data_IF_672385647891
#
_entry.id   IF_672385647891
#
_cell.length_a   1.000
_cell.length_b   1.000
_cell.length_c   1.000
_cell.angle_alpha   90.00
_cell.angle_beta   90.00
_cell.angle_gamma   90.00
#
_symmetry.space_group_name_H-M   'P 1'
#
loop_
_entity.id
_entity.type
_entity.pdbx_description
1 polymer ?
#
# COMPACT_ATOMS: atom_id res chain seq x y z
N UNK A 1 21.97 -4.78 21.44
CA UNK A 1 21.23 -6.18 21.23
C UNK A 1 20.23 -6.70 19.89
N UNK A 2 20.54 -6.76 18.69
CA UNK A 2 20.39 -7.28 17.42
C UNK A 2 21.24 -7.56 16.89
N UNK A 3 22.70 -8.18 16.81
CA UNK A 3 23.68 -9.13 16.25
C UNK A 3 22.99 -10.38 16.01
N UNK A 4 22.39 -10.85 16.20
CA UNK A 4 22.76 -12.37 16.31
C UNK A 4 21.27 -13.29 15.22
N UNK A 5 20.38 -12.33 14.50
CA UNK A 5 19.60 -13.52 14.12
C UNK A 5 19.86 -13.74 13.12
N UNK A 6 20.92 -13.99 12.17
CA UNK A 6 21.70 -15.20 11.33
C UNK A 6 23.31 -15.47 11.66
N UNK A 7 23.36 -16.31 12.64
CA UNK A 7 24.98 -16.79 13.11
C UNK A 7 25.37 -18.00 11.22
N UNK A 8 26.68 -17.12 11.17
CA UNK A 8 27.07 -17.39 10.29
C UNK A 8 26.85 -16.98 8.82
N UNK A 9 27.62 -16.09 9.01
CA UNK A 9 28.12 -15.57 7.57
C UNK A 9 28.63 -16.28 6.53
N UNK A 10 29.22 -17.55 7.02
CA UNK A 10 29.27 -18.16 5.59
C UNK A 10 28.55 -19.34 5.05
N UNK A 11 27.19 -19.40 5.10
CA UNK A 11 26.12 -20.80 4.80
C UNK A 11 25.65 -20.07 3.20
N UNK A 12 26.01 -18.58 2.99
CA UNK A 12 25.30 -18.20 1.57
C UNK A 12 26.48 -17.77 0.44
N UNK A 13 28.19 -18.84 1.32
CA UNK A 13 29.16 -18.46 -0.05
C UNK A 13 28.73 -19.31 -1.34
N UNK A 14 27.92 -19.36 -2.28
CA UNK A 14 28.00 -20.23 -3.04
C UNK A 14 26.21 -20.35 -4.04
N UNK A 15 25.26 -19.75 -2.83
CA UNK A 15 23.89 -20.10 -2.60
C UNK A 15 23.55 -18.79 -3.22
N UNK A 16 23.68 -18.41 -4.49
CA UNK A 16 22.84 -17.29 -5.30
C UNK A 16 21.29 -17.10 -4.82
N UNK A 17 20.63 -17.94 -4.62
CA UNK A 17 18.75 -17.50 -4.06
C UNK A 17 18.78 -17.61 -2.63
N UNK A 18 20.06 -17.71 -1.90
CA UNK A 18 20.26 -16.64 -0.58
C UNK A 18 20.88 -15.78 -0.49
N UNK A 19 21.90 -15.25 -1.09
CA UNK A 19 22.11 -14.14 -1.33
C UNK A 19 20.51 -13.51 -1.91
N UNK A 20 20.25 -13.33 -2.82
CA UNK A 20 18.93 -12.34 -2.99
C UNK A 20 17.73 -12.68 -1.91
N UNK A 21 18.09 -13.78 -1.19
CA UNK A 21 16.57 -13.85 0.24
C UNK A 21 17.45 -12.73 1.24
N UNK A 22 18.48 -13.08 1.29
CA UNK A 22 19.28 -11.74 2.44
C UNK A 22 19.36 -10.27 1.92
N UNK A 23 19.38 -9.76 0.43
CA UNK A 23 19.09 -8.57 0.19
C UNK A 23 17.55 -8.40 0.26
N UNK A 24 16.40 -8.81 -0.11
CA UNK A 24 15.02 -8.74 0.26
C UNK A 24 15.09 -8.66 1.70
N UNK A 25 15.47 -9.37 2.87
CA UNK A 25 15.46 -8.90 4.33
C UNK A 25 14.57 -7.86 4.66
N UNK A 26 14.71 -7.36 4.51
CA UNK A 26 13.88 -5.57 4.96
C UNK A 26 13.02 -5.75 4.44
N UNK A 27 12.19 -6.86 3.46
CA UNK A 27 10.68 -6.77 3.18
C UNK A 27 10.07 -7.63 4.24
N UNK A 28 10.79 -8.60 4.66
CA UNK A 28 9.74 -9.75 5.09
C UNK A 28 10.17 -9.99 6.51
N UNK A 29 10.81 -9.39 7.34
CA UNK A 29 11.59 -9.46 7.99
C UNK A 29 10.89 -8.34 9.49
N UNK A 30 10.40 -9.23 10.87
CA UNK A 30 9.75 -7.98 11.02
C UNK A 30 10.34 -6.56 11.58
N UNK A 31 11.84 -7.33 12.14
CA UNK A 31 12.75 -6.16 12.74
C UNK A 31 12.86 -4.74 11.89
N UNK A 32 12.82 -5.07 10.49
CA UNK A 32 12.77 -3.96 9.67
C UNK A 32 11.79 -3.36 9.66
N UNK A 33 10.74 -3.80 9.88
CA UNK A 33 9.12 -3.18 9.46
C UNK A 33 9.38 -2.29 10.82
N UNK A 34 9.58 -2.70 11.79
CA UNK A 34 9.55 -1.74 13.24
C UNK A 34 9.61 0.15 12.94
N UNK A 35 10.58 0.56 11.97
CA UNK A 35 10.54 1.68 11.96
C UNK A 35 10.16 2.30 10.50
N UNK A 36 9.13 1.44 9.64
CA UNK A 36 7.65 1.85 8.33
C UNK A 36 6.95 2.25 8.99
N UNK A 37 6.29 2.92 8.29
CA UNK A 37 4.74 3.34 8.33
C UNK A 37 3.91 2.52 7.32
N UNK A 38 3.15 1.48 8.11
CA UNK A 38 2.72 0.80 7.63
C UNK A 38 1.01 0.89 7.57
N UNK A 39 0.55 2.14 7.49
CA UNK A 39 -0.68 2.95 7.72
C UNK A 39 -1.39 2.25 7.17
N UNK A 40 -1.57 1.18 9.22
CA UNK A 40 -2.98 0.67 9.44
C UNK A 40 -2.67 -1.07 9.55
N UNK A 41 -2.27 -1.37 8.14
CA UNK A 41 -2.08 -2.58 8.08
C UNK A 41 -1.28 -3.42 8.88
N UNK A 42 -2.20 -4.22 9.37
CA UNK A 42 -2.40 -5.12 10.58
C UNK A 42 -1.73 -6.40 9.67
N UNK A 43 -0.49 -6.88 10.17
CA UNK A 43 0.31 -7.79 9.33
C UNK A 43 -0.51 -9.24 9.67
N UNK A 44 -0.95 -9.40 10.11
CA UNK A 44 -1.75 -10.98 10.52
C UNK A 44 -2.88 -10.53 9.23
N UNK A 45 -3.98 -9.81 8.69
CA UNK A 45 -4.63 -9.33 7.59
C UNK A 45 -3.93 -10.05 6.68
N UNK A 46 -2.66 -9.19 6.37
CA UNK A 46 -2.35 -9.97 5.15
C UNK A 46 -1.59 -11.06 4.93
N UNK A 47 -1.26 -11.65 6.04
CA UNK A 47 -0.75 -13.00 6.10
C UNK A 47 -2.01 -14.16 6.08
N UNK A 48 -3.15 -13.93 7.35
CA UNK A 48 -4.85 -14.33 6.32
C UNK A 48 -5.10 -14.32 5.08
N UNK A 49 -4.93 -13.34 4.59
CA UNK A 49 -5.42 -13.37 3.34
C UNK A 49 -4.68 -14.27 2.45
N UNK A 50 -3.18 -13.99 2.41
CA UNK A 50 -2.56 -14.89 1.77
C UNK A 50 -2.79 -16.17 1.61
N UNK A 51 -3.10 -16.66 3.30
CA UNK A 51 -2.67 -18.02 3.43
C UNK A 51 -3.84 -18.55 3.06
N UNK A 52 -5.24 -18.22 3.18
CA UNK A 52 -6.51 -17.83 2.75
C UNK A 52 -6.27 -18.73 1.20
N UNK A 53 -5.74 -17.60 0.30
CA UNK A 53 -5.31 -18.09 -1.54
C UNK A 53 -4.33 -19.40 -1.50
N UNK A 54 -3.26 -19.21 -0.66
CA UNK A 54 -2.17 -20.49 -0.69
C UNK A 54 -3.36 -21.94 -0.30
N UNK A 55 -4.01 -21.54 0.56
CA UNK A 55 -4.77 -22.50 1.26
C UNK A 55 -5.49 -23.34 -0.23
N UNK A 56 -6.34 -22.69 -1.22
CA UNK A 56 -7.11 -23.51 -1.99
C UNK A 56 -6.09 -24.28 -2.92
N UNK A 57 -4.63 -24.01 -2.71
CA UNK A 57 -3.90 -25.24 -3.80
C UNK A 57 -3.37 -26.33 -2.98
N UNK A 58 -3.34 -26.20 -1.80
CA UNK A 58 -2.94 -27.27 -0.74
C UNK A 58 -4.35 -28.13 -0.58
N UNK A 59 -4.49 -29.16 -1.63
CA UNK A 59 -5.47 -30.32 -1.28
C UNK A 59 -4.67 -31.06 -0.93
N UNK A 60 -4.49 -32.00 -0.34
CA UNK A 60 -4.40 -33.33 0.67
C UNK A 60 -3.82 -34.39 -0.18
N UNK A 61 -4.39 -34.22 -2.05
CA UNK A 61 -3.74 -35.20 -1.89
C UNK A 61 -2.80 -34.66 -3.54
N UNK A 62 -2.72 -33.46 -3.68
CA UNK A 62 -1.23 -33.15 -4.76
C UNK A 62 0.02 -33.39 -4.19
N UNK A 63 0.60 -33.88 -5.70
CA UNK A 63 2.03 -33.71 -5.91
C UNK A 63 2.72 -32.39 -5.13
N UNK A 64 3.48 -32.51 -4.74
CA UNK A 64 4.45 -30.99 -4.49
C UNK A 64 4.65 -30.34 -5.85
N UNK A 65 4.75 -31.12 -6.83
CA UNK A 65 4.93 -30.57 -8.19
C UNK A 65 4.28 -29.92 -8.37
N UNK A 66 3.04 -30.25 -8.59
CA UNK A 66 1.41 -30.00 -8.88
C UNK A 66 1.45 -28.43 -7.83
N UNK A 67 1.59 -28.46 -6.77
CA UNK A 67 1.74 -27.11 -5.84
C UNK A 67 2.46 -26.25 -6.33
N UNK A 68 3.89 -26.46 -6.92
CA UNK A 68 4.52 -25.08 -7.45
C UNK A 68 4.28 -24.71 -8.65
N UNK A 69 3.64 -25.60 -9.95
CA UNK A 69 3.40 -25.08 -10.64
C UNK A 69 1.95 -24.18 -10.32
N UNK A 70 0.97 -24.64 -9.43
CA UNK A 70 0.22 -23.80 -9.92
C UNK A 70 0.29 -22.72 -9.04
N UNK A 71 1.17 -22.75 -8.12
CA UNK A 71 1.87 -21.06 -7.46
C UNK A 71 2.26 -20.36 -7.93
N UNK A 72 3.11 -21.02 -9.01
CA UNK A 72 4.06 -19.75 -10.02
C UNK A 72 2.95 -19.48 -10.90
N UNK A 73 2.00 -20.15 -11.56
CA UNK A 73 1.05 -19.17 -12.24
C UNK A 73 -0.01 -18.39 -11.51
N UNK A 74 -0.46 -18.71 -9.97
CA UNK A 74 -0.86 -17.74 -9.10
C UNK A 74 -0.21 -16.50 -9.10
N UNK A 75 1.11 -16.26 -8.75
CA UNK A 75 2.32 -15.25 -8.98
C UNK A 75 2.31 -15.00 -9.94
N UNK A 76 2.55 -14.91 -11.45
CA UNK A 76 2.69 -14.50 -12.30
C UNK A 76 0.71 -13.83 -12.48
N UNK A 77 -0.24 -14.21 -12.66
CA UNK A 77 -0.99 -13.43 -12.14
C UNK A 77 -1.53 -12.20 -11.13
N UNK A 78 -0.92 -12.50 -10.19
CA UNK A 78 -1.35 -11.50 -9.33
C UNK A 78 -0.14 -10.46 -9.56
N UNK A 79 0.80 -10.53 -9.92
CA UNK A 79 1.83 -9.48 -10.79
C UNK A 79 1.59 -8.92 -11.89
N UNK A 80 0.81 -9.79 -12.77
CA UNK A 80 -0.06 -9.51 -13.92
C UNK A 80 -0.78 -8.03 -13.99
N UNK A 81 -2.04 -8.27 -12.74
CA UNK A 81 -2.70 -7.79 -12.18
C UNK A 81 -2.52 -6.27 -11.35
N UNK A 82 -1.14 -6.79 -10.74
CA UNK A 82 -0.05 -5.76 -10.13
C UNK A 82 -0.03 -4.27 -11.41
N UNK A 83 0.48 -5.10 -12.28
CA UNK A 83 0.99 -4.42 -13.76
C UNK A 83 0.30 -4.01 -14.44
N UNK A 84 -0.69 -4.12 -14.35
CA UNK A 84 -2.10 -3.96 -15.22
C UNK A 84 -2.49 -2.39 -14.18
N UNK A 85 -2.95 -2.54 -13.13
CA UNK A 85 -3.38 -1.51 -11.90
C UNK A 85 -2.15 -0.45 -12.09
N UNK A 86 -0.90 -1.05 -11.64
CA UNK A 86 0.08 0.32 -12.08
C UNK A 86 -0.08 0.89 -13.33
N UNK A 87 -0.62 0.13 -14.25
CA UNK A 87 -0.48 0.99 -15.57
C UNK A 87 -1.35 2.05 -15.54
N UNK A 88 -2.86 1.42 -15.75
CA UNK A 88 -4.14 2.25 -15.34
C UNK A 88 -4.08 3.80 -14.18
N UNK A 89 -3.09 3.14 -13.43
CA UNK A 89 -3.02 4.14 -12.39
C UNK A 89 -2.22 5.35 -12.63
N UNK A 90 -1.16 5.07 -13.84
CA UNK A 90 -0.26 5.69 -14.41
C UNK A 90 -0.98 6.64 -15.69
N UNK A 91 -1.64 5.44 -16.50
CA UNK A 91 -2.69 6.43 -17.76
C UNK A 91 -3.52 7.54 -17.21
N UNK A 92 -4.45 7.41 -15.82
CA UNK A 92 -5.02 8.12 -15.42
C UNK A 92 -4.92 9.27 -14.98
N UNK A 93 -5.40 10.63 -16.02
CA UNK A 93 -4.91 11.85 -15.58
C UNK A 93 -6.67 11.65 -14.52
N UNK A 94 -6.67 12.02 -13.00
CA UNK A 94 -7.48 12.53 -12.30
C UNK A 94 -8.04 13.54 -12.70
N UNK A 95 -9.65 13.68 -12.29
CA UNK A 95 -10.39 15.01 -12.52
C UNK A 95 -10.09 16.03 -10.79
N UNK A 96 -9.46 17.17 -11.47
CA UNK A 96 -9.24 18.08 -10.47
C UNK A 96 -10.68 18.99 -9.83
N UNK A 97 -11.46 19.13 -9.07
CA UNK A 97 -12.44 19.73 -8.39
C UNK A 97 -12.05 21.00 -8.68
N UNK A 98 -11.26 21.35 -7.72
CA UNK A 98 -10.54 22.82 -7.09
C UNK A 98 -9.34 22.85 -7.78
N UNK A 99 -9.55 23.01 -9.30
CA UNK A 99 -8.02 23.42 -9.98
C UNK A 99 -7.15 24.31 -9.53
N UNK A 100 -7.86 25.37 -8.85
CA UNK A 100 -6.69 26.29 -8.24
C UNK A 100 -6.41 26.02 -7.12
N UNK A 101 -6.56 25.00 -6.30
CA UNK A 101 -6.41 24.25 -4.99
C UNK A 101 -4.57 23.73 -5.41
N UNK A 102 -3.53 24.43 -5.12
CA UNK A 102 -2.37 23.76 -5.10
C UNK A 102 -1.85 22.19 -4.27
N UNK A 103 -2.70 22.12 -3.49
CA UNK A 103 -2.78 21.03 -2.35
C UNK A 103 -3.43 20.00 -3.41
N UNK A 104 -4.32 20.18 -4.05
CA UNK A 104 -5.45 19.14 -4.85
C UNK A 104 -4.03 18.71 -6.15
N UNK A 105 -3.58 20.12 -6.47
CA UNK A 105 -2.38 19.48 -7.96
C UNK A 105 -1.50 19.29 -7.26
N UNK A 106 -0.92 18.99 -6.20
CA UNK A 106 0.47 18.50 -5.85
C UNK A 106 -0.11 17.02 -5.59
N UNK A 107 -1.78 16.73 -4.63
CA UNK A 107 -2.15 15.26 -4.83
C UNK A 107 -1.68 14.14 -6.04
N UNK A 108 -2.43 15.09 -6.56
CA UNK A 108 -2.95 14.33 -8.19
C UNK A 108 -1.55 14.02 -8.58
N UNK A 109 -0.26 14.88 -8.79
CA UNK A 109 0.37 14.00 -8.65
C UNK A 109 1.37 12.76 -8.09
N UNK A 110 1.02 12.90 -6.88
CA UNK A 110 2.05 11.88 -6.13
C UNK A 110 0.66 10.65 -5.56
N UNK A 111 -0.37 10.72 -5.68
CA UNK A 111 -1.53 9.60 -5.32
C UNK A 111 -1.73 8.88 -6.67
N UNK A 112 -2.21 7.51 -6.72
CA UNK A 112 -2.95 7.04 -7.30
C UNK A 112 -4.71 7.51 -7.37
N UNK A 113 -5.03 7.47 -8.77
CA UNK A 113 -5.73 7.65 -8.85
C UNK A 113 -7.25 7.42 -7.74
N UNK A 114 -7.71 6.47 -7.42
CA UNK A 114 -8.32 5.95 -6.57
C UNK A 114 -8.27 6.44 -4.37
N UNK A 115 -7.02 6.80 -4.21
CA UNK A 115 -6.17 7.58 -3.53
C UNK A 115 -6.59 9.00 -3.29
N UNK A 116 -6.24 9.63 -4.62
CA UNK A 116 -6.68 11.08 -4.90
C UNK A 116 -8.13 11.38 -4.64
N UNK A 117 -8.56 10.64 -5.21
CA UNK A 117 -10.37 10.46 -5.22
C UNK A 117 -10.79 10.84 -3.80
N UNK A 118 -9.92 9.95 -2.99
CA UNK A 118 -10.40 10.00 -1.15
C UNK A 118 -10.33 11.48 -0.92
N UNK A 119 -8.59 11.79 -0.86
CA UNK A 119 -8.35 13.01 -0.38
C UNK A 119 -9.18 14.32 -1.64
N UNK A 120 -9.40 14.32 -2.40
CA UNK A 120 -10.38 15.43 -2.95
C UNK A 120 -11.53 15.47 -2.28
N UNK A 121 -12.23 14.25 -1.80
CA UNK A 121 -13.62 14.46 -1.03
C UNK A 121 -13.51 14.81 0.29
N UNK A 122 -12.29 14.71 1.02
CA UNK A 122 -12.32 14.95 2.15
C UNK A 122 -11.65 16.52 1.99
N UNK A 123 -11.05 17.08 1.35
CA UNK A 123 -10.40 18.76 0.89
C UNK A 123 -11.37 19.23 0.95
N UNK A 124 -12.50 19.01 -0.16
CA UNK A 124 -13.79 19.54 -0.33
C UNK A 124 -15.07 19.39 1.00
N UNK A 125 -14.85 18.54 1.63
CA UNK A 125 -15.43 18.62 3.17
C UNK A 125 -15.36 19.92 4.21
N UNK A 126 -13.30 19.92 4.07
CA UNK A 126 -12.59 20.58 4.92
C UNK A 126 -13.10 21.92 4.51
N UNK A 127 -12.92 22.57 3.21
CA UNK A 127 -13.03 23.79 2.76
C UNK A 127 -14.72 24.31 2.89
N UNK A 128 -15.49 23.41 2.60
CA UNK A 128 -17.01 23.68 2.94
C UNK A 128 -17.54 24.22 3.99
N UNK A 129 -16.59 23.41 5.62
CA UNK A 129 -16.55 23.76 6.90
C UNK A 129 -16.34 24.42 7.19
N UNK A 130 -14.94 25.29 6.53
CA UNK A 130 -14.55 26.68 6.60
C UNK A 130 -15.16 27.83 6.47
N UNK A 131 -15.99 27.58 5.61
CA UNK A 131 -16.49 28.94 4.81
C UNK A 131 -17.96 28.65 5.70
N UNK A 132 -18.85 28.04 6.03
CA UNK A 132 -19.53 27.72 6.98
C UNK A 132 -19.58 28.42 8.20
N UNK A 133 -18.21 28.12 8.83
CA UNK A 133 -17.74 28.74 9.95
C UNK A 133 -17.52 30.33 9.88
N UNK A 134 -16.76 30.92 9.03
CA UNK A 134 -16.48 32.02 8.45
C UNK A 134 -17.93 33.11 8.42
N UNK A 135 -18.69 32.36 8.04
CA UNK A 135 -20.06 32.81 7.82
C UNK A 135 -20.51 33.13 8.78
N UNK A 136 -20.87 31.84 9.84
CA UNK A 136 -21.37 31.95 11.24
C UNK A 136 -20.94 32.75 12.24
N UNK A 137 -19.70 33.44 12.22
CA UNK A 137 -18.70 34.20 13.22
C UNK A 137 -18.76 36.15 12.52
N UNK A 138 -18.50 35.89 11.43
CA UNK A 138 -19.19 37.52 10.84
C UNK A 138 -20.55 38.01 11.08
N UNK A 139 -21.28 36.68 11.37
CA UNK A 139 -23.27 37.00 11.83
C UNK A 139 -23.31 37.36 13.07
N UNK A 140 -22.67 37.44 13.98
CA UNK A 140 -22.78 37.46 15.47
C UNK A 140 -21.55 39.09 15.37
N UNK A 141 -20.97 39.17 14.58
CA UNK A 141 -20.04 40.61 14.82
C UNK A 141 -21.31 41.95 14.43
N UNK A 142 -22.33 41.23 13.54
CA UNK A 142 -23.16 42.34 12.89
C UNK A 142 -23.93 43.27 13.56
N UNK A 143 -24.30 42.00 15.07
CA UNK A 143 -25.11 42.62 15.33
C UNK A 143 -24.81 43.35 16.54
N UNK A 144 -24.20 44.25 16.89
CA UNK A 144 -23.70 45.39 17.42
C UNK A 144 -23.47 46.65 17.09
N UNK A 145 -24.99 46.98 16.70
CA UNK A 145 -25.77 48.26 15.97
C UNK A 145 -26.55 49.23 16.24
#
# INVERSE_FOLDING_TARGET
MVSDCFPNSDIADGHQWLERLKKFRHRWCSLWLRDQFTAGMLTTQASESCNAQVRLFLKPRHDLDLFFINFSSLLADKRRKETESDYNAKQSIPYIMLENSPILQHAAKIFTPNIFERIQKQYLVAESYIIIKKLSDNRDDGMIG
#
